data_IF_146456214128
#
_entry.id   IF_146456214128
#
_cell.length_a   1.000
_cell.length_b   1.000
_cell.length_c   1.000
_cell.angle_alpha   90.00
_cell.angle_beta   90.00
_cell.angle_gamma   90.00
#
_symmetry.space_group_name_H-M   'P 1'
#
loop_
_entity.id
_entity.type
_entity.pdbx_description
1 polymer ?
#
# COMPACT_ATOMS: atom_id res chain seq x y z
N UNK A 1 -12.81 22.98 -1.51
CA UNK A 1 -12.43 21.70 -1.67
C UNK A 1 -13.87 21.54 -2.64
N UNK A 2 -13.06 20.88 -3.41
CA UNK A 2 -14.61 20.19 -4.49
C UNK A 2 -14.74 18.72 -3.96
N UNK A 3 -15.95 17.87 -4.06
CA UNK A 3 -15.92 16.53 -3.37
C UNK A 3 -14.91 15.38 -4.01
N UNK A 4 -14.70 15.96 -5.06
CA UNK A 4 -13.71 14.98 -6.02
C UNK A 4 -12.00 15.07 -5.27
N UNK A 5 -11.53 16.82 -5.49
CA UNK A 5 -10.57 16.72 -4.26
C UNK A 5 -10.60 15.85 -3.23
N UNK A 6 -11.61 16.54 -2.15
CA UNK A 6 -11.42 15.70 -0.92
C UNK A 6 -11.57 14.10 -0.97
N UNK A 7 -12.23 13.53 -1.93
CA UNK A 7 -12.24 12.05 -2.15
C UNK A 7 -10.42 11.52 -2.53
N UNK A 8 -9.92 12.38 -3.29
CA UNK A 8 -8.64 11.99 -3.64
C UNK A 8 -7.77 12.53 -2.30
N UNK A 9 -7.57 13.13 -1.53
CA UNK A 9 -6.89 13.60 -0.83
C UNK A 9 -7.36 12.54 0.26
N UNK A 10 -8.37 12.30 0.98
CA UNK A 10 -9.25 11.37 2.48
C UNK A 10 -8.42 9.42 1.86
N UNK A 11 -8.70 9.37 0.41
CA UNK A 11 -8.14 7.91 0.08
C UNK A 11 -6.52 8.20 -0.04
N UNK A 12 -5.74 8.70 -0.68
CA UNK A 12 -3.85 9.13 -0.77
C UNK A 12 -3.57 8.89 0.79
N UNK A 13 -4.36 9.78 1.78
CA UNK A 13 -3.96 10.02 3.05
C UNK A 13 -3.99 8.70 4.04
N UNK A 14 -5.20 8.66 3.90
CA UNK A 14 -6.23 7.53 5.01
C UNK A 14 -5.73 5.77 4.19
N UNK A 15 -5.78 5.62 3.22
CA UNK A 15 -5.13 4.34 2.55
C UNK A 15 -3.59 4.16 2.72
N UNK A 16 -2.94 5.41 2.56
CA UNK A 16 -1.59 5.69 2.77
C UNK A 16 -1.02 5.37 4.11
N UNK A 17 -1.93 5.79 4.87
CA UNK A 17 -1.72 5.30 6.54
C UNK A 17 -2.39 4.06 7.14
N UNK A 18 -3.12 3.47 6.26
CA UNK A 18 -3.05 1.86 6.66
C UNK A 18 -2.37 1.01 5.88
N UNK A 19 -1.61 1.38 4.79
CA UNK A 19 -0.75 0.60 4.09
C UNK A 19 0.70 0.82 5.14
N UNK A 20 1.06 1.89 5.22
CA UNK A 20 1.92 1.90 6.56
C UNK A 20 1.84 1.28 7.71
N UNK A 21 0.65 1.36 8.07
CA UNK A 21 0.14 0.72 9.38
C UNK A 21 0.74 -1.08 9.37
N UNK A 22 0.13 -1.43 8.57
CA UNK A 22 0.63 -2.52 7.88
C UNK A 22 1.85 -2.91 7.73
N UNK A 23 2.98 -2.01 6.74
CA UNK A 23 4.27 -2.37 6.86
C UNK A 23 4.58 -2.51 8.69
N UNK A 24 4.37 -1.48 9.34
CA UNK A 24 4.49 -1.96 10.92
C UNK A 24 3.89 -3.05 11.81
N UNK A 25 3.13 -3.58 11.04
CA UNK A 25 2.22 -5.00 12.04
C UNK A 25 3.19 -6.53 11.20
N UNK A 26 3.48 -6.03 9.81
CA UNK A 26 4.10 -7.04 9.35
C UNK A 26 5.79 -6.93 10.00
N UNK A 27 6.00 -5.95 10.22
CA UNK A 27 7.82 -6.08 10.83
C UNK A 27 7.58 -6.36 12.42
N UNK A 28 6.61 -6.31 12.88
CA UNK A 28 6.00 -6.42 14.49
C UNK A 28 5.89 -8.06 14.40
N UNK A 29 5.35 -8.82 13.01
CA UNK A 29 4.60 -10.03 13.45
C UNK A 29 5.91 -10.99 12.63
N UNK A 30 6.71 -9.81 11.43
CA UNK A 30 8.14 -11.21 11.59
C UNK A 30 9.34 -11.45 13.10
N UNK A 31 8.93 -10.71 13.51
CA UNK A 31 9.79 -10.56 14.81
C UNK A 31 9.28 -11.35 16.04
N UNK A 32 7.68 -11.21 16.24
CA UNK A 32 7.22 -12.04 17.12
C UNK A 32 7.17 -13.66 16.49
N UNK A 33 6.79 -13.86 15.14
CA UNK A 33 6.30 -15.54 14.66
C UNK A 33 8.03 -15.88 14.48
N UNK A 34 8.94 -15.34 14.45
CA UNK A 34 10.12 -16.03 14.38
C UNK A 34 10.22 -16.62 12.86
N UNK A 35 9.61 -15.60 12.30
CA UNK A 35 10.16 -15.41 10.71
C UNK A 35 11.48 -15.06 10.72
N UNK A 36 12.38 -16.06 10.07
CA UNK A 36 13.41 -15.86 9.65
C UNK A 36 13.83 -14.67 8.51
N UNK A 37 14.94 -14.13 8.27
CA UNK A 37 14.93 -13.29 7.42
C UNK A 37 14.43 -13.62 6.34
N UNK A 38 13.99 -14.55 5.53
CA UNK A 38 13.30 -15.10 4.17
C UNK A 38 12.19 -15.00 4.44
N UNK A 39 11.25 -15.22 5.93
CA UNK A 39 9.67 -14.89 5.54
C UNK A 39 9.35 -13.96 5.92
N UNK A 40 9.92 -13.00 6.84
CA UNK A 40 9.70 -11.31 6.50
C UNK A 40 10.13 -10.68 5.28
N UNK A 41 10.93 -11.21 4.85
CA UNK A 41 11.11 -10.63 3.01
C UNK A 41 10.07 -11.11 2.19
N UNK A 42 9.80 -11.84 2.42
CA UNK A 42 8.62 -12.59 1.50
C UNK A 42 7.21 -11.46 2.41
N UNK A 43 6.73 -11.40 3.57
CA UNK A 43 6.21 -10.60 3.86
C UNK A 43 5.77 -9.38 3.41
N UNK A 44 6.89 -8.80 3.36
CA UNK A 44 7.11 -7.53 2.54
C UNK A 44 6.98 -7.24 1.46
N UNK A 45 7.54 -8.37 0.78
CA UNK A 45 7.50 -8.44 -0.68
C UNK A 45 6.07 -8.59 -1.20
N UNK A 46 5.32 -9.22 -0.59
CA UNK A 46 3.49 -9.05 -0.68
C UNK A 46 2.75 -7.94 -0.43
N UNK A 47 3.06 -7.40 0.66
CA UNK A 47 2.82 -6.06 0.87
C UNK A 47 3.40 -5.11 -0.47
N UNK A 48 4.62 -5.18 -1.07
CA UNK A 48 4.83 -4.00 -2.27
C UNK A 48 4.34 -4.65 -3.60
N UNK A 49 4.39 -5.87 -3.46
CA UNK A 49 3.35 -6.28 -4.49
C UNK A 49 1.99 -5.76 -4.60
N UNK A 50 1.30 -5.69 -3.89
CA UNK A 50 -0.26 -4.93 -3.42
C UNK A 50 -0.14 -4.04 -3.56
N UNK A 51 0.50 -3.09 -3.05
CA UNK A 51 0.93 -1.51 -2.90
C UNK A 51 1.53 -1.22 -4.35
N UNK A 52 2.01 -1.58 -4.77
CA UNK A 52 2.56 -1.78 -6.18
C UNK A 52 1.51 -1.56 -7.27
N UNK A 53 0.81 -2.81 -7.35
CA UNK A 53 -0.45 -2.76 -7.78
C UNK A 53 -1.76 -1.87 -8.19
N UNK A 54 -2.04 -1.47 -7.01
CA UNK A 54 -2.80 -0.45 -6.30
C UNK A 54 -2.10 0.90 -7.19
N UNK A 55 -0.91 1.17 -7.33
CA UNK A 55 -0.31 2.32 -7.63
C UNK A 55 -0.29 2.51 -9.18
N UNK A 56 0.00 1.04 -9.88
CA UNK A 56 -0.04 0.96 -10.91
C UNK A 56 -1.40 0.84 -11.87
N UNK A 57 -2.78 0.59 -11.52
CA UNK A 57 -3.88 0.47 -11.38
C UNK A 57 -4.29 2.48 -11.23
N UNK A 58 -3.92 2.82 -10.51
CA UNK A 58 -3.74 4.31 -10.60
C UNK A 58 -3.30 5.13 -11.76
N UNK A 59 -2.08 4.98 -11.95
CA UNK A 59 -1.46 5.18 -13.44
C UNK A 59 -2.18 4.75 -14.33
N UNK A 60 -2.40 3.56 -14.76
CA UNK A 60 -3.30 2.91 -15.97
C UNK A 60 -4.56 3.80 -15.78
N UNK A 61 -5.33 4.14 -15.11
CA UNK A 61 -6.48 4.59 -15.19
C UNK A 61 -6.71 6.30 -15.85
N UNK A 62 -5.16 6.79 -15.19
CA UNK A 62 -5.15 8.29 -15.17
C UNK A 62 -4.20 8.51 -16.49
N UNK A 63 -3.90 7.99 -16.82
CA UNK A 63 -2.76 7.72 -18.24
C UNK A 63 -3.25 7.37 -19.61
N UNK A 64 -3.89 6.38 -19.07
CA UNK A 64 -4.87 5.67 -20.55
C UNK A 64 -6.09 5.66 -20.97
N UNK A 65 -7.03 5.78 -19.68
CA UNK A 65 -8.45 5.66 -19.55
C UNK A 65 -9.03 7.31 -19.74
N UNK A 66 -8.07 8.44 -18.83
CA UNK A 66 -8.13 9.79 -18.77
C UNK A 66 -7.68 10.60 -19.83
N UNK A 67 -6.92 10.30 -20.78
CA UNK A 67 -6.38 10.71 -21.94
C UNK A 67 -7.87 10.35 -23.04
#
# INVERSE_FOLDING_TARGET
MSEEQFTQLSMVVLLGGLILFMGFIIWDLGKKSGAGRFGTFVLFLALGTGVTGFVFKNVLVEFLLLR
#
